data_IF_675006463507
#
_entry.id   IF_675006463507
#
_cell.length_a   1.000
_cell.length_b   1.000
_cell.length_c   1.000
_cell.angle_alpha   90.00
_cell.angle_beta   90.00
_cell.angle_gamma   90.00
#
_symmetry.space_group_name_H-M   'P 1'
#
loop_
_entity.id
_entity.type
_entity.pdbx_description
1 polymer ?
#
# COMPACT_ATOMS: atom_id res chain seq x y z
N UNK A 1 -16.41 62.91 16.87
CA UNK A 1 -15.88 62.70 17.70
C UNK A 1 -16.24 60.88 17.49
N UNK A 2 -15.24 60.30 16.97
CA UNK A 2 -15.35 58.73 16.85
C UNK A 2 -14.64 57.96 17.83
N UNK A 3 -15.57 57.40 18.91
CA UNK A 3 -15.02 56.38 19.42
C UNK A 3 -14.17 55.49 19.26
N UNK A 4 -12.43 55.37 20.04
CA UNK A 4 -12.34 54.21 19.09
C UNK A 4 -11.92 53.23 20.09
N UNK A 5 -13.06 52.92 20.82
CA UNK A 5 -13.66 51.65 21.60
C UNK A 5 -14.41 50.66 20.66
N UNK A 6 -14.84 51.14 19.41
CA UNK A 6 -15.91 50.40 18.99
C UNK A 6 -14.55 49.48 18.09
N UNK A 7 -13.67 50.48 17.23
CA UNK A 7 -12.82 49.68 16.54
C UNK A 7 -11.69 48.57 16.98
N UNK A 8 -11.85 48.71 18.50
CA UNK A 8 -10.91 47.69 18.68
C UNK A 8 -11.06 46.62 19.00
N UNK A 9 -12.89 46.64 19.31
CA UNK A 9 -13.75 45.15 18.97
C UNK A 9 -13.87 44.45 18.05
N UNK A 10 -13.92 45.28 17.12
CA UNK A 10 -14.40 44.46 15.76
C UNK A 10 -13.26 43.84 15.33
N UNK A 11 -11.83 44.80 15.44
CA UNK A 11 -10.39 43.72 15.02
C UNK A 11 -10.25 42.71 15.60
N UNK A 12 -10.68 42.41 17.10
CA UNK A 12 -10.74 41.16 18.00
C UNK A 12 -11.84 40.18 17.79
N UNK A 13 -13.04 40.67 17.01
CA UNK A 13 -13.93 39.29 16.87
C UNK A 13 -13.28 38.76 15.49
N UNK A 14 -12.43 39.77 14.76
CA UNK A 14 -12.47 39.30 13.51
C UNK A 14 -11.03 38.08 13.52
N UNK A 15 -9.86 38.52 14.65
CA UNK A 15 -8.78 37.85 14.85
C UNK A 15 -9.27 36.35 15.62
N UNK A 16 -10.45 36.06 16.42
CA UNK A 16 -10.74 34.95 17.06
C UNK A 16 -11.09 33.98 15.91
N UNK A 17 -12.13 34.12 14.78
CA UNK A 17 -11.84 32.72 13.63
C UNK A 17 -10.99 32.36 12.94
N UNK A 18 -10.00 33.10 12.62
CA UNK A 18 -8.32 32.98 12.17
C UNK A 18 -7.80 32.05 12.94
N UNK A 19 -7.68 31.65 14.57
CA UNK A 19 -7.49 30.81 15.41
C UNK A 19 -8.10 29.68 15.24
N UNK A 20 -8.73 29.58 15.06
CA UNK A 20 -9.93 28.09 14.96
C UNK A 20 -9.41 27.25 13.32
N UNK A 21 -8.95 28.06 12.76
CA UNK A 21 -8.38 27.49 11.17
C UNK A 21 -6.48 27.11 11.40
N UNK A 22 -5.89 27.36 12.31
CA UNK A 22 -4.80 26.79 12.79
C UNK A 22 -4.86 25.47 13.16
N UNK A 23 -5.50 25.22 13.83
CA UNK A 23 -6.11 23.90 14.63
C UNK A 23 -6.23 22.75 13.96
N UNK A 24 -6.11 22.53 12.53
CA UNK A 24 -6.37 21.29 11.72
C UNK A 24 -5.07 20.67 11.82
N UNK A 25 -4.66 19.95 12.06
CA UNK A 25 -3.36 19.17 12.17
C UNK A 25 -3.81 18.35 11.14
N UNK A 26 -4.07 18.24 10.01
CA UNK A 26 -3.72 17.30 9.09
C UNK A 26 -1.86 17.30 8.87
N UNK A 27 -1.52 16.35 9.34
CA UNK A 27 -0.51 15.48 9.05
C UNK A 27 -0.60 14.49 7.89
N UNK A 28 -0.34 15.09 6.91
CA UNK A 28 -0.02 14.22 5.32
C UNK A 28 -0.05 12.59 6.04
N UNK A 29 -0.15 11.85 6.71
CA UNK A 29 0.15 10.55 6.98
C UNK A 29 0.65 9.77 5.40
N UNK A 30 1.74 9.83 5.13
CA UNK A 30 2.39 9.17 4.20
C UNK A 30 3.68 9.07 3.29
N UNK A 31 4.35 10.08 4.20
CA UNK A 31 6.01 9.53 4.13
C UNK A 31 6.38 8.75 4.74
N UNK A 32 6.37 6.89 4.36
CA UNK A 32 7.20 6.35 5.01
C UNK A 32 8.74 6.85 5.06
N UNK A 33 9.53 7.05 5.67
CA UNK A 33 10.61 7.37 5.74
C UNK A 33 11.14 6.14 6.00
N UNK A 34 12.13 5.89 4.74
CA UNK A 34 12.76 3.92 4.64
C UNK A 34 13.85 4.25 5.60
N UNK A 35 14.22 3.28 6.14
CA UNK A 35 15.98 3.04 6.94
C UNK A 35 16.45 3.55 6.23
N UNK A 36 18.07 3.79 5.90
CA UNK A 36 19.34 4.07 5.23
C UNK A 36 19.98 3.13 4.31
N UNK A 37 19.91 1.64 4.97
CA UNK A 37 20.15 0.03 4.36
C UNK A 37 18.99 0.49 3.20
N UNK A 38 18.08 0.77 3.17
CA UNK A 38 16.84 0.73 2.25
C UNK A 38 16.67 2.22 1.38
N UNK A 39 17.44 3.04 1.22
CA UNK A 39 17.36 3.90 0.81
C UNK A 39 18.30 3.59 -0.97
N UNK A 40 18.57 2.54 -1.00
CA UNK A 40 18.85 1.97 -2.25
C UNK A 40 18.70 0.13 -2.46
N UNK A 41 17.99 0.02 -3.05
CA UNK A 41 17.58 -1.37 -2.93
C UNK A 41 17.14 -1.83 -4.60
N UNK A 42 16.95 -3.28 -4.07
CA UNK A 42 17.51 -4.03 -5.71
C UNK A 42 15.83 -5.02 -5.56
N UNK A 43 15.27 -5.37 -6.30
CA UNK A 43 14.38 -6.57 -6.24
C UNK A 43 14.55 -7.32 -7.12
N UNK A 44 14.87 -9.03 -6.43
CA UNK A 44 14.38 -9.82 -7.01
C UNK A 44 13.38 -10.64 -6.98
N UNK A 45 13.38 -11.31 -8.17
CA UNK A 45 11.74 -11.91 -8.63
C UNK A 45 11.95 -12.85 -9.81
N UNK A 46 11.30 -13.63 -9.55
CA UNK A 46 10.92 -14.81 -10.99
C UNK A 46 9.89 -14.05 -11.93
N UNK A 47 9.29 -13.05 -11.57
CA UNK A 47 8.13 -12.66 -12.21
C UNK A 47 8.51 -11.20 -11.90
N UNK A 48 9.09 -10.14 -12.90
CA UNK A 48 9.28 -8.54 -12.90
C UNK A 48 7.86 -7.95 -13.47
N UNK A 49 6.54 -8.48 -13.82
CA UNK A 49 5.90 -7.93 -14.23
C UNK A 49 4.54 -8.32 -13.67
N UNK A 50 4.37 -8.52 -12.35
CA UNK A 50 3.15 -9.60 -11.20
C UNK A 50 2.90 -7.94 -10.79
N UNK A 51 1.63 -7.73 -10.45
CA UNK A 51 1.05 -7.01 -9.78
C UNK A 51 1.92 -6.58 -8.41
N UNK A 52 2.18 -7.56 -7.76
CA UNK A 52 2.79 -6.83 -6.51
C UNK A 52 4.26 -6.65 -6.92
N UNK A 53 4.75 -7.26 -7.65
CA UNK A 53 6.28 -6.19 -8.17
C UNK A 53 6.10 -4.92 -8.26
N UNK A 54 5.41 -4.52 -9.24
CA UNK A 54 5.10 -3.36 -9.90
C UNK A 54 4.29 -2.33 -8.89
N UNK A 55 3.73 -2.80 -7.76
CA UNK A 55 2.88 -2.15 -6.66
C UNK A 55 4.10 -1.40 -5.55
N UNK A 56 4.73 -2.71 -5.12
CA UNK A 56 5.90 -2.47 -4.59
C UNK A 56 7.50 -1.58 -5.02
N UNK A 57 7.73 -2.11 -6.33
CA UNK A 57 8.41 -0.49 -7.10
C UNK A 57 7.65 0.83 -6.86
N UNK A 58 6.69 0.71 -7.02
CA UNK A 58 6.15 2.04 -6.84
C UNK A 58 6.14 2.70 -5.63
N UNK A 59 5.85 1.94 -4.73
CA UNK A 59 5.45 2.19 -3.42
C UNK A 59 7.62 2.63 -2.77
N UNK A 60 8.33 1.72 -3.06
CA UNK A 60 9.83 2.11 -2.99
C UNK A 60 10.25 3.42 -3.91
N UNK A 61 9.83 3.75 -4.72
CA UNK A 61 10.40 5.09 -5.54
C UNK A 61 9.70 6.14 -4.71
N UNK A 62 8.53 6.13 -4.30
CA UNK A 62 7.40 7.37 -3.81
C UNK A 62 8.08 7.49 -2.58
N UNK A 63 8.40 6.08 -1.91
CA UNK A 63 9.28 6.20 -0.45
C UNK A 63 10.61 6.84 -0.73
N UNK A 64 11.10 7.23 -1.55
CA UNK A 64 12.61 7.67 -2.03
C UNK A 64 13.51 6.59 -2.50
N UNK A 65 13.38 5.40 -2.67
CA UNK A 65 14.10 4.87 -2.30
C UNK A 65 15.22 4.77 -4.17
N UNK A 66 16.19 4.32 -3.92
CA UNK A 66 16.89 4.43 -5.95
C UNK A 66 16.74 2.59 -5.89
N UNK A 67 16.27 2.43 -7.24
CA UNK A 67 16.18 0.99 -7.34
C UNK A 67 17.44 0.54 -8.84
N UNK A 68 17.88 1.45 -9.09
CA UNK A 68 19.15 1.10 -9.86
C UNK A 68 20.50 0.98 -9.08
N UNK A 69 20.52 0.96 -7.85
CA UNK A 69 21.44 0.89 -7.30
C UNK A 69 22.85 -0.35 -7.58
N UNK A 70 24.23 0.31 -7.56
CA UNK A 70 24.98 -0.70 -7.50
C UNK A 70 24.87 -2.33 -6.74
N UNK A 71 24.95 -3.63 -7.27
CA UNK A 71 25.02 -4.78 -6.15
C UNK A 71 25.72 -4.08 -4.70
N UNK A 72 26.96 -3.27 -4.87
CA UNK A 72 27.63 -3.19 -3.40
C UNK A 72 26.89 -1.94 -3.29
N UNK A 73 26.29 -2.26 -1.73
CA UNK A 73 25.91 -1.01 -1.14
C UNK A 73 23.80 -0.67 -1.15
N UNK A 74 23.85 -1.87 -2.04
CA UNK A 74 21.75 -1.55 -2.14
C UNK A 74 21.48 -2.83 -1.24
N UNK A 75 20.17 -2.61 -0.60
CA UNK A 75 19.53 -3.69 0.29
C UNK A 75 19.17 -4.60 -1.36
N UNK A 76 19.16 -6.09 -1.15
CA UNK A 76 18.36 -6.61 -1.98
C UNK A 76 17.25 -7.45 -1.62
N UNK A 77 15.92 -7.17 -2.11
CA UNK A 77 14.93 -7.15 -1.62
C UNK A 77 14.00 -8.92 -2.40
N UNK A 78 14.21 -9.85 -1.89
CA UNK A 78 14.02 -11.29 -2.74
C UNK A 78 12.60 -12.11 -2.69
N UNK A 79 12.06 -11.37 -3.27
CA UNK A 79 10.21 -12.26 -3.82
C UNK A 79 10.52 -13.81 -4.32
N UNK A 80 10.14 -14.59 -2.96
CA UNK A 80 10.28 -15.75 -3.66
C UNK A 80 9.33 -16.97 -3.65
N UNK A 81 7.82 -15.85 -3.33
CA UNK A 81 6.89 -16.48 -3.97
C UNK A 81 5.54 -15.27 -3.90
N UNK A 82 5.11 -15.45 -5.01
CA UNK A 82 4.06 -13.85 -5.47
C UNK A 82 2.65 -14.84 -6.28
N UNK A 83 1.38 -15.28 -5.73
CA UNK A 83 0.53 -15.88 -6.15
C UNK A 83 -0.56 -15.55 -5.31
N UNK A 84 -1.64 -15.75 -6.76
CA UNK A 84 -2.75 -15.56 -5.98
C UNK A 84 -3.78 -16.78 -5.84
N UNK A 85 -4.48 -16.99 -5.52
CA UNK A 85 -5.66 -18.10 -5.32
C UNK A 85 -6.85 -18.08 -5.59
N UNK A 86 -7.74 -18.77 -6.22
CA UNK A 86 -9.52 -18.31 -5.84
C UNK A 86 -9.76 -19.33 -5.71
N UNK A 87 -11.04 -19.37 -4.89
CA UNK A 87 -11.80 -20.50 -4.07
C UNK A 87 -13.37 -19.95 -3.69
N UNK A 88 -14.60 -20.94 -4.42
CA UNK A 88 -15.72 -20.89 -3.87
C UNK A 88 -15.96 -20.78 -2.82
N UNK A 89 -16.80 -19.78 -2.14
CA UNK A 89 -17.37 -19.93 -0.56
C UNK A 89 -18.91 -20.42 -0.61
N UNK A 90 -19.93 -19.96 -1.64
CA UNK A 90 -21.25 -20.18 -1.64
C UNK A 90 -21.79 -20.48 -2.88
N UNK A 91 -22.53 -21.35 -3.02
CA UNK A 91 -23.24 -21.87 -4.32
C UNK A 91 -24.67 -21.55 -4.24
N UNK A 92 -25.34 -21.44 -5.54
CA UNK A 92 -26.95 -21.05 -5.63
C UNK A 92 -27.27 -23.00 -5.45
N UNK A 93 -28.78 -22.40 -4.76
CA UNK A 93 -29.78 -24.01 -4.74
C UNK A 93 -29.83 -25.00 -6.49
N UNK A 94 -28.76 -23.52 -7.32
CA UNK A 94 -28.87 -24.71 -8.84
C UNK A 94 -27.18 -25.07 -9.16
N UNK A 95 -26.35 -25.25 -7.91
CA UNK A 95 -25.03 -25.74 -7.92
C UNK A 95 -24.01 -24.92 -8.45
N UNK A 96 -24.53 -23.63 -8.53
CA UNK A 96 -23.55 -22.40 -9.37
C UNK A 96 -23.13 -21.07 -8.40
N UNK A 97 -21.89 -21.24 -8.52
CA UNK A 97 -20.96 -20.00 -7.47
C UNK A 97 -21.38 -19.26 -7.49
N UNK A 98 -22.06 -18.59 -6.15
CA UNK A 98 -22.11 -17.31 -6.19
C UNK A 98 -21.33 -15.99 -5.24
N UNK A 99 -20.83 -16.61 -4.72
CA UNK A 99 -19.39 -16.15 -3.55
C UNK A 99 -17.78 -16.78 -3.95
N UNK A 100 -17.37 -15.84 -3.91
CA UNK A 100 -15.75 -16.29 -3.88
C UNK A 100 -15.01 -15.37 -3.26
N UNK A 101 -13.67 -16.33 -2.60
CA UNK A 101 -12.95 -15.68 -2.12
C UNK A 101 -11.23 -15.05 -3.20
N UNK A 102 -10.49 -14.34 -3.00
CA UNK A 102 -9.27 -14.17 -3.60
C UNK A 102 -8.52 -14.08 -2.74
N UNK A 103 -7.60 -14.45 -2.81
CA UNK A 103 -6.51 -14.75 -1.99
C UNK A 103 -5.14 -14.29 -2.74
N UNK A 104 -4.33 -13.30 -2.07
CA UNK A 104 -3.01 -12.71 -2.96
C UNK A 104 -1.66 -13.24 -1.85
N UNK A 105 -0.85 -14.00 -1.78
CA UNK A 105 0.26 -14.69 -0.98
C UNK A 105 1.72 -13.98 -1.69
N UNK A 106 2.41 -13.24 -0.83
CA UNK A 106 3.67 -12.88 -0.99
C UNK A 106 4.74 -13.44 0.15
N UNK A 107 5.60 -14.36 -0.35
CA UNK A 107 6.68 -14.54 0.30
C UNK A 107 8.01 -14.08 0.23
N UNK A 108 8.89 -13.22 1.01
CA UNK A 108 9.97 -12.33 0.82
C UNK A 108 10.84 -12.09 2.14
N UNK A 109 12.37 -11.92 1.62
CA UNK A 109 13.18 -11.58 2.67
C UNK A 109 14.00 -10.68 1.70
N UNK A 110 15.01 -9.83 2.81
CA UNK A 110 15.61 -8.83 2.57
C UNK A 110 17.36 -9.10 3.24
N UNK A 111 18.11 -8.63 2.24
CA UNK A 111 19.32 -8.68 2.87
C UNK A 111 20.11 -7.67 2.29
N UNK A 112 21.22 -6.95 3.34
CA UNK A 112 21.88 -5.93 3.22
C UNK A 112 23.45 -6.03 3.62
N UNK A 113 24.54 -6.00 2.18
CA UNK A 113 25.78 -6.31 2.51
C UNK A 113 26.04 -7.70 3.20
N UNK A 114 25.58 -8.85 2.41
CA UNK A 114 25.42 -10.03 3.26
C UNK A 114 24.59 -10.71 4.41
N UNK A 115 24.00 -9.51 5.27
CA UNK A 115 23.55 -9.92 6.40
C UNK A 115 22.02 -9.75 6.24
N UNK A 116 21.60 -10.76 6.70
CA UNK A 116 20.06 -10.64 6.54
C UNK A 116 19.49 -10.31 7.54
N UNK A 117 18.16 -9.29 6.82
CA UNK A 117 17.80 -7.73 7.41
C UNK A 117 15.94 -8.41 7.63
N UNK A 118 15.37 -9.32 7.02
CA UNK A 118 14.83 -9.89 6.98
C UNK A 118 14.61 -11.23 6.57
N UNK A 119 14.34 -12.50 7.32
CA UNK A 119 14.61 -13.45 6.96
C UNK A 119 12.90 -13.96 6.50
N UNK A 120 12.98 -15.04 5.19
CA UNK A 120 12.04 -15.48 4.76
C UNK A 120 10.47 -15.12 5.72
N UNK A 121 9.21 -14.22 5.19
CA UNK A 121 8.20 -14.15 5.70
C UNK A 121 7.15 -14.18 4.47
N UNK A 122 6.23 -14.70 5.03
CA UNK A 122 4.80 -14.76 4.25
C UNK A 122 3.61 -14.31 4.67
N UNK A 123 3.22 -13.58 3.61
CA UNK A 123 2.03 -12.92 3.75
C UNK A 123 0.84 -12.92 3.13
N UNK A 124 -0.34 -12.84 3.41
CA UNK A 124 -1.94 -13.27 2.73
C UNK A 124 -2.89 -12.00 3.14
N UNK A 125 -3.28 -11.73 1.85
CA UNK A 125 -4.43 -11.22 1.68
C UNK A 125 -5.48 -11.80 1.41
N UNK A 126 -6.60 -11.22 1.56
CA UNK A 126 -8.02 -12.23 1.44
C UNK A 126 -8.70 -11.16 0.70
N UNK A 127 -10.23 -11.03 0.15
CA UNK A 127 -10.98 -10.33 -0.39
C UNK A 127 -11.88 -11.66 -0.97
N UNK A 128 -13.19 -10.83 -0.25
CA UNK A 128 -14.46 -11.90 -0.91
C UNK A 128 -15.42 -10.90 -2.15
N UNK A 129 -15.99 -11.54 -2.90
CA UNK A 129 -16.30 -11.08 -3.92
C UNK A 129 -17.68 -11.60 -4.44
N UNK A 130 -19.05 -11.21 -4.64
CA UNK A 130 -20.01 -12.00 -4.38
C UNK A 130 -20.01 -11.17 -6.46
N UNK A 131 -20.97 -12.82 -7.32
CA UNK A 131 -20.89 -12.70 -8.48
C UNK A 131 -22.77 -13.10 -8.95
N UNK A 132 -23.23 -12.04 -10.01
CA UNK A 132 -24.41 -12.29 -10.57
C UNK A 132 -23.92 -12.98 -11.72
N UNK A 133 -24.62 -14.13 -12.11
CA UNK A 133 -24.61 -15.39 -13.40
C UNK A 133 -24.68 -14.21 -14.87
N UNK A 134 -25.71 -13.36 -14.91
CA UNK A 134 -25.98 -12.56 -15.91
C UNK A 134 -24.51 -11.40 -15.91
N UNK A 135 -23.42 -11.37 -15.30
CA UNK A 135 -22.95 -10.67 -15.55
C UNK A 135 -21.06 -11.15 -16.07
N UNK A 136 -21.30 -11.68 -16.77
CA UNK A 136 -19.95 -12.86 -16.79
C UNK A 136 -18.63 -11.87 -17.10
N UNK A 137 -18.85 -10.53 -18.10
CA UNK A 137 -17.71 -9.98 -18.35
C UNK A 137 -17.32 -8.66 -16.78
N UNK A 138 -18.18 -8.33 -16.72
CA UNK A 138 -18.30 -7.82 -15.64
C UNK A 138 -17.08 -8.74 -13.97
N UNK A 139 -17.73 -9.87 -14.13
CA UNK A 139 -16.78 -10.72 -13.48
C UNK A 139 -15.48 -10.85 -13.49
N UNK A 140 -15.03 -10.79 -14.88
CA UNK A 140 -13.75 -10.42 -14.77
C UNK A 140 -12.72 -9.16 -14.26
N UNK A 141 -13.29 -8.34 -14.87
CA UNK A 141 -12.93 -7.00 -14.57
C UNK A 141 -12.96 -6.68 -13.34
N UNK A 142 -13.81 -6.91 -12.23
CA UNK A 142 -14.19 -6.73 -10.92
C UNK A 142 -12.95 -7.83 -10.51
N UNK A 143 -12.92 -8.99 -10.39
CA UNK A 143 -11.71 -9.97 -9.88
C UNK A 143 -10.38 -9.19 -10.50
N UNK A 144 -9.85 -8.92 -11.68
CA UNK A 144 -8.90 -8.13 -11.73
C UNK A 144 -8.47 -6.91 -11.39
N UNK A 145 -9.52 -5.95 -11.31
CA UNK A 145 -9.42 -4.79 -10.01
C UNK A 145 -9.15 -4.92 -8.65
N UNK A 146 -9.99 -6.00 -7.97
CA UNK A 146 -9.35 -7.20 -6.96
C UNK A 146 -8.54 -7.42 -6.39
N UNK A 147 -7.69 -8.21 -7.38
CA UNK A 147 -6.30 -8.39 -7.39
C UNK A 147 -5.25 -7.41 -7.64
N UNK A 148 -5.41 -6.54 -8.49
CA UNK A 148 -4.81 -5.28 -8.02
C UNK A 148 -4.61 -4.72 -6.71
N UNK A 149 -6.08 -4.74 -6.78
CA UNK A 149 -6.14 -3.70 -4.61
C UNK A 149 -5.75 -4.48 -3.89
N UNK A 150 -5.68 -5.42 -3.88
CA UNK A 150 -4.68 -7.03 -3.37
C UNK A 150 -3.20 -6.52 -3.07
N UNK A 151 -2.88 -6.41 -4.41
CA UNK A 151 -1.32 -6.60 -4.61
C UNK A 151 -0.85 -4.78 -4.08
N UNK A 152 -1.78 -3.87 -4.23
CA UNK A 152 -1.33 -2.29 -3.62
C UNK A 152 -1.52 -2.35 -2.16
N UNK A 153 -2.82 -3.22 -1.64
CA UNK A 153 -3.15 -3.34 0.12
C UNK A 153 -1.32 -4.25 0.95
N UNK A 154 -0.74 -5.08 -0.23
CA UNK A 154 0.27 -5.89 0.24
C UNK A 154 1.70 -5.06 -0.19
N UNK A 155 1.66 -4.76 -0.57
CA UNK A 155 2.98 -3.79 -0.83
C UNK A 155 2.86 -2.48 0.37
N UNK A 156 1.79 -1.96 0.57
CA UNK A 156 1.70 -1.00 1.71
C UNK A 156 1.77 -1.17 2.74
N UNK A 157 1.87 -3.45 3.06
CA UNK A 157 2.13 -3.56 3.99
C UNK A 157 3.29 -3.76 4.68
N UNK A 158 3.88 -4.07 3.08
CA UNK A 158 5.57 -4.33 3.30
C UNK A 158 6.22 -3.60 3.25
N UNK A 159 5.77 -2.35 2.85
CA UNK A 159 6.58 -1.11 3.24
C UNK A 159 5.94 -0.44 4.55
N UNK A 160 5.07 -0.83 5.08
CA UNK A 160 5.33 -0.77 6.77
C UNK A 160 6.34 -2.08 7.27
N UNK A 161 6.44 -2.67 6.98
CA UNK A 161 7.17 -4.01 7.35
C UNK A 161 8.79 -3.52 7.49
N UNK A 162 9.23 -2.97 6.36
CA UNK A 162 10.21 -2.59 5.64
C UNK A 162 10.63 -1.03 6.35
N UNK A 163 9.86 -0.33 6.98
CA UNK A 163 9.67 0.70 7.75
C UNK A 163 10.36 0.37 9.55
N UNK A 164 10.26 -1.11 9.62
CA UNK A 164 10.62 -1.34 11.19
C UNK A 164 11.93 -2.24 11.00
N UNK A 165 12.98 -2.62 9.99
CA UNK A 165 14.49 -2.64 9.79
C UNK A 165 15.06 -1.96 10.35
#
# INVERSE_FOLDING_TARGET
>A
MHSPRKARWQVLALLMPAWLLAGCGFHLQGRHELPRNLASARILTSDTQSDFCNALRSALLVAGARLDGAPDGAATIHILDDSTAERVLTVSAHNIPTAFELSYRVRLSVDYQGHELMAPEEHVLTREYSFDERALLAKQRERDTLRQALADDMAALIMRRLDSL
#
